data_IF_168417170661
#
_entry.id   IF_168417170661
#
_cell.length_a   1.000
_cell.length_b   1.000
_cell.length_c   1.000
_cell.angle_alpha   90.00
_cell.angle_beta   90.00
_cell.angle_gamma   90.00
#
_symmetry.space_group_name_H-M   'P 1'
#
loop_
_entity.id
_entity.type
_entity.pdbx_description
1 polymer ?
#
# COMPACT_ATOMS: atom_id res chain seq x y z
N UNK A 1 14.41 2.68 -20.62
CA UNK A 1 14.83 1.53 -18.54
C UNK A 1 14.48 2.75 -17.91
N UNK A 2 12.96 2.32 -17.25
CA UNK A 2 12.14 2.66 -15.96
C UNK A 2 13.06 2.89 -15.18
N UNK A 3 13.05 4.00 -15.19
CA UNK A 3 14.77 4.10 -13.26
C UNK A 3 13.59 4.36 -12.39
N UNK A 4 14.36 2.74 -11.68
CA UNK A 4 13.14 2.17 -10.37
C UNK A 4 13.48 2.91 -9.78
N UNK A 5 12.33 3.84 -8.77
CA UNK A 5 12.21 4.40 -7.15
C UNK A 5 12.45 3.95 -6.50
N UNK A 6 13.16 4.38 -5.34
CA UNK A 6 12.94 3.51 -3.97
C UNK A 6 12.15 4.75 -3.31
N UNK A 7 11.59 3.86 -2.21
CA UNK A 7 10.19 4.76 -1.35
C UNK A 7 10.39 4.19 0.07
N UNK A 8 10.88 5.04 1.35
CA UNK A 8 11.12 4.47 2.80
C UNK A 8 9.76 3.74 3.43
N UNK A 9 9.68 2.69 3.71
CA UNK A 9 8.85 2.11 4.33
C UNK A 9 8.88 2.06 5.81
N UNK A 10 8.10 3.34 6.49
CA UNK A 10 7.74 3.37 7.72
C UNK A 10 7.33 2.18 8.43
N UNK A 11 5.72 1.68 8.06
CA UNK A 11 5.28 0.67 8.64
C UNK A 11 3.84 1.20 9.65
N UNK A 12 3.33 0.60 10.49
CA UNK A 12 2.89 0.61 11.46
C UNK A 12 3.33 0.82 12.88
N UNK A 13 3.21 1.75 13.81
CA UNK A 13 3.65 1.28 14.85
C UNK A 13 3.31 -0.09 15.65
N UNK A 14 3.82 -0.59 16.46
CA UNK A 14 3.69 -2.14 17.39
C UNK A 14 3.21 -1.43 18.99
N UNK A 15 3.68 -1.52 19.78
CA UNK A 15 3.90 -0.82 20.80
C UNK A 15 3.56 0.63 21.17
N UNK A 16 4.39 1.33 20.46
CA UNK A 16 5.25 2.51 20.15
C UNK A 16 5.83 2.73 18.98
N UNK A 17 6.30 3.97 18.45
CA UNK A 17 7.00 4.52 17.49
C UNK A 17 8.36 3.72 17.41
N UNK A 18 8.90 2.78 16.28
CA UNK A 18 9.84 2.72 15.89
C UNK A 18 11.32 3.63 16.63
N UNK A 19 12.17 2.94 17.52
CA UNK A 19 13.06 4.35 17.80
C UNK A 19 13.94 4.85 16.65
N UNK A 20 14.35 5.60 16.57
CA UNK A 20 15.08 6.86 15.62
C UNK A 20 15.08 6.96 14.00
N UNK A 21 13.29 6.75 14.27
CA UNK A 21 12.55 6.83 12.53
C UNK A 21 12.81 8.63 11.94
N UNK A 22 12.95 9.71 12.90
CA UNK A 22 13.66 11.06 12.30
C UNK A 22 14.74 11.06 11.65
N UNK A 23 15.84 9.89 12.11
CA UNK A 23 17.23 9.94 12.29
C UNK A 23 17.19 8.93 10.33
N UNK A 24 16.52 8.04 10.50
CA UNK A 24 16.08 7.00 9.47
C UNK A 24 15.71 7.73 8.12
N UNK A 25 14.48 8.65 8.11
CA UNK A 25 14.10 9.49 7.32
C UNK A 25 15.06 10.65 6.20
N UNK A 26 15.91 11.17 7.32
CA UNK A 26 16.99 12.14 6.75
C UNK A 26 17.91 11.54 6.35
N UNK A 27 18.10 10.45 6.71
CA UNK A 27 19.09 9.58 6.17
C UNK A 27 19.13 8.72 4.42
N UNK A 28 17.55 8.60 4.49
CA UNK A 28 16.82 8.28 3.09
C UNK A 28 16.48 9.25 2.31
N UNK A 29 16.52 10.52 2.62
CA UNK A 29 16.45 11.71 1.69
C UNK A 29 17.78 12.00 1.33
N UNK A 30 18.91 11.89 1.86
CA UNK A 30 20.24 12.21 1.64
C UNK A 30 21.02 11.19 0.48
N UNK A 31 20.07 9.70 0.71
CA UNK A 31 20.46 8.37 -0.13
C UNK A 31 20.26 8.85 -1.42
N UNK A 32 18.82 9.46 -1.33
CA UNK A 32 18.44 9.74 -2.64
C UNK A 32 16.58 9.42 -3.04
N UNK A 33 16.22 8.44 -1.75
CA UNK A 33 14.86 8.21 -1.67
C UNK A 33 13.41 8.71 -2.38
N UNK A 34 12.84 8.51 -2.96
CA UNK A 34 12.24 9.30 -3.40
C UNK A 34 10.73 10.00 -3.10
N UNK A 35 10.24 8.58 -1.95
CA UNK A 35 9.33 9.31 -1.01
C UNK A 35 9.65 8.32 0.38
N UNK A 36 8.58 8.29 1.30
CA UNK A 36 8.21 7.97 2.61
C UNK A 36 6.98 7.38 2.62
N UNK A 37 6.31 6.13 3.21
CA UNK A 37 5.26 5.46 3.31
C UNK A 37 4.96 5.13 4.52
N UNK A 38 4.15 5.78 5.22
CA UNK A 38 3.24 5.20 6.70
C UNK A 38 2.20 4.55 6.34
N UNK A 39 1.91 3.17 7.31
CA UNK A 39 0.99 2.59 7.23
C UNK A 39 0.19 2.65 7.97
N UNK A 40 -1.42 2.51 7.99
CA UNK A 40 -2.41 2.14 9.07
C UNK A 40 -3.18 0.53 9.11
N UNK A 41 -2.93 0.55 10.54
CA UNK A 41 -3.83 -0.71 11.38
C UNK A 41 -4.51 -0.47 11.83
N UNK A 42 -4.33 -0.87 13.33
CA UNK A 42 -5.23 -0.82 14.31
C UNK A 42 -4.41 -0.28 15.67
N UNK A 43 -3.11 0.52 15.73
CA UNK A 43 -2.48 1.11 15.76
C UNK A 43 -2.39 2.84 15.81
N UNK A 44 -1.16 3.20 15.17
CA UNK A 44 -0.75 4.31 14.87
C UNK A 44 -1.64 4.72 13.38
N UNK A 45 -2.21 5.63 12.95
CA UNK A 45 -2.98 6.12 12.01
C UNK A 45 -1.47 6.53 10.80
N UNK A 46 -1.93 6.63 9.61
CA UNK A 46 -0.94 6.81 8.68
C UNK A 46 -0.54 8.40 8.56
N UNK A 47 -0.81 9.56 8.90
CA UNK A 47 -0.82 10.81 8.34
C UNK A 47 -0.18 11.26 9.46
N UNK A 48 -0.53 10.92 10.37
CA UNK A 48 0.44 11.82 11.58
C UNK A 48 1.79 11.52 11.22
N UNK A 49 2.48 10.57 11.58
CA UNK A 49 3.67 10.20 11.19
C UNK A 49 4.45 11.40 9.88
N UNK A 50 3.39 11.13 8.98
CA UNK A 50 4.05 11.76 7.90
C UNK A 50 4.23 13.15 7.91
N UNK A 51 3.38 13.76 8.41
CA UNK A 51 3.28 15.34 8.59
C UNK A 51 4.72 15.67 10.13
N UNK A 52 4.58 15.29 10.82
CA UNK A 52 5.54 15.10 11.91
C UNK A 52 6.75 14.84 11.33
N UNK A 53 7.54 13.64 10.70
CA UNK A 53 8.62 13.55 9.60
C UNK A 53 8.83 14.16 8.51
N UNK A 54 7.68 14.75 7.85
CA UNK A 54 7.54 15.20 6.73
C UNK A 54 7.99 16.56 6.83
N UNK A 55 7.65 17.19 7.69
CA UNK A 55 7.91 18.68 8.30
C UNK A 55 9.76 18.55 8.43
N UNK A 56 10.30 17.55 8.81
CA UNK A 56 11.89 17.92 8.43
C UNK A 56 12.50 17.18 7.22
N UNK A 57 11.94 17.01 6.44
CA UNK A 57 12.34 16.97 4.67
C UNK A 57 11.74 17.87 3.77
N UNK A 58 12.64 18.16 2.50
CA UNK A 58 12.28 19.10 1.69
C UNK A 58 12.00 18.76 0.27
N UNK A 59 12.26 17.09 -0.31
CA UNK A 59 11.89 16.51 -1.58
C UNK A 59 11.55 15.61 -1.57
N UNK A 60 11.20 14.50 -0.54
CA UNK A 60 10.65 13.59 -0.33
C UNK A 60 9.11 13.56 -0.99
N UNK A 61 8.38 12.57 -1.05
CA UNK A 61 7.25 12.11 -1.37
C UNK A 61 6.73 12.09 0.24
N UNK A 62 5.54 12.35 0.40
CA UNK A 62 4.89 11.41 1.44
C UNK A 62 3.95 10.49 1.26
N UNK A 63 3.56 9.02 1.36
CA UNK A 63 2.64 8.57 1.22
C UNK A 63 2.26 7.70 2.12
N UNK A 64 0.65 7.21 2.03
CA UNK A 64 0.21 6.71 2.82
C UNK A 64 0.21 5.27 2.21
N UNK A 65 0.57 4.16 2.70
CA UNK A 65 0.70 2.81 2.27
C UNK A 65 -0.18 1.94 3.33
N UNK A 66 -1.23 1.41 3.74
CA UNK A 66 -2.34 3.01 3.22
C UNK A 66 -3.22 3.86 4.73
N UNK A 67 -4.08 4.53 4.04
CA UNK A 67 -5.12 4.93 4.95
C UNK A 67 -6.29 3.73 4.67
N UNK A 68 -7.03 3.69 5.67
CA UNK A 68 -8.25 2.75 6.05
C UNK A 68 -9.26 3.72 5.46
N UNK A 69 -10.16 3.13 4.43
CA UNK A 69 -11.22 3.90 4.29
C UNK A 69 -12.52 3.40 5.25
N UNK A 70 -12.38 2.60 5.91
CA UNK A 70 -13.59 2.34 7.27
C UNK A 70 -12.82 3.38 8.63
N UNK A 71 -11.81 3.69 8.79
CA UNK A 71 -11.16 4.84 9.62
C UNK A 71 -12.15 6.12 9.42
N UNK A 72 -12.33 6.24 8.23
CA UNK A 72 -12.78 8.09 7.94
C UNK A 72 -13.72 8.15 6.86
N UNK A 73 -14.66 8.72 6.96
CA UNK A 73 -15.75 9.43 5.65
C UNK A 73 -14.70 9.62 4.46
N UNK A 74 -15.32 10.04 3.36
CA UNK A 74 -14.19 10.08 2.23
C UNK A 74 -14.09 12.03 2.37
N UNK A 75 -15.37 12.76 2.98
CA UNK A 75 -14.74 14.35 2.88
C UNK A 75 -13.33 14.76 4.13
N UNK A 76 -14.01 13.53 5.10
CA UNK A 76 -12.75 13.68 6.16
C UNK A 76 -11.61 13.42 5.95
N UNK A 77 -11.25 12.23 5.00
CA UNK A 77 -10.14 11.83 3.97
C UNK A 77 -9.59 13.28 3.14
N UNK A 78 -10.66 13.27 2.24
CA UNK A 78 -10.19 14.88 1.28
C UNK A 78 -9.44 15.77 2.13
N UNK A 79 -10.37 16.38 3.26
CA UNK A 79 -9.31 17.23 3.85
C UNK A 79 -8.16 17.04 4.32
N UNK A 80 -7.93 15.86 5.06
CA UNK A 80 -6.67 15.71 5.68
C UNK A 80 -5.62 15.71 4.55
N UNK A 81 -6.20 14.96 3.88
CA UNK A 81 -5.43 15.08 2.17
C UNK A 81 -4.76 16.08 2.07
N UNK A 82 -5.45 17.38 1.69
CA UNK A 82 -5.30 18.33 1.22
C UNK A 82 -4.81 19.41 2.03
N UNK A 83 -4.98 19.06 3.57
CA UNK A 83 -3.97 19.77 4.78
C UNK A 83 -2.58 19.92 4.20
N UNK A 84 -2.67 17.74 4.53
CA UNK A 84 -0.52 17.30 4.40
C UNK A 84 -0.10 17.60 2.82
N UNK A 85 -1.12 17.91 2.00
CA UNK A 85 -0.13 18.25 0.40
C UNK A 85 0.12 20.03 1.03
N UNK A 86 -0.59 20.67 1.47
CA UNK A 86 -0.17 22.56 1.33
C UNK A 86 0.69 22.03 2.58
N UNK A 87 1.10 21.33 3.65
CA UNK A 87 2.13 21.09 4.66
C UNK A 87 3.30 20.86 3.55
N UNK A 88 3.52 19.82 3.21
CA UNK A 88 4.24 19.18 2.47
C UNK A 88 4.70 20.13 0.97
N UNK A 89 4.15 21.02 0.77
CA UNK A 89 4.43 22.04 -0.23
C UNK A 89 3.91 21.25 -1.37
N UNK A 90 2.76 20.51 -1.52
CA UNK A 90 2.40 19.47 -2.86
C UNK A 90 3.07 18.67 -3.21
N UNK A 91 3.67 17.36 -1.85
CA UNK A 91 4.15 16.70 -2.00
C UNK A 91 3.40 15.09 -1.01
N UNK A 92 2.50 15.28 -1.19
CA UNK A 92 1.33 13.97 -0.67
C UNK A 92 0.79 13.46 -1.59
N UNK A 93 0.79 11.80 -1.65
CA UNK A 93 0.12 11.17 -2.29
C UNK A 93 -0.63 10.18 -1.17
N UNK A 94 -1.85 9.90 -1.60
CA UNK A 94 -3.36 9.06 -0.88
C UNK A 94 -3.28 7.55 -1.31
N UNK A 95 -2.75 6.81 -0.46
CA UNK A 95 -2.91 5.47 -0.99
C UNK A 95 -3.85 5.51 0.03
N UNK A 96 -4.73 4.54 -0.45
CA UNK A 96 -6.13 4.23 0.21
C UNK A 96 -6.32 2.66 0.07
N UNK A 97 -7.23 2.08 1.35
CA UNK A 97 -7.03 0.71 0.88
C UNK A 97 -8.27 0.37 1.38
N UNK A 98 -9.12 -1.11 1.60
CA UNK A 98 -10.69 -1.23 1.41
C UNK A 98 -10.56 -2.01 3.09
N UNK A 99 -9.25 -2.39 3.30
CA UNK A 99 -8.69 -3.35 4.36
C UNK A 99 -9.55 -4.11 4.36
N UNK A 100 -9.63 -5.83 5.38
CA UNK A 100 -10.17 -7.07 5.54
C UNK A 100 -11.40 -7.18 6.88
N UNK A 101 -12.14 -7.84 6.11
CA UNK A 101 -13.50 -7.77 7.25
C UNK A 101 -13.25 -7.48 9.19
N UNK A 102 -11.89 -8.22 9.08
CA UNK A 102 -11.31 -8.31 10.55
C UNK A 102 -11.32 -7.03 10.88
N UNK A 103 -11.15 -6.26 10.22
CA UNK A 103 -10.21 -4.88 10.78
C UNK A 103 -11.43 -3.60 10.68
N UNK A 104 -12.73 -4.28 9.76
CA UNK A 104 -13.68 -3.38 9.66
C UNK A 104 -14.78 -3.41 10.42
N UNK A 105 -15.30 -4.47 10.79
CA UNK A 105 -16.34 -5.33 11.44
C UNK A 105 -15.67 -5.15 12.49
N UNK A 106 -14.59 -6.01 13.03
CA UNK A 106 -14.21 -6.10 14.62
C UNK A 106 -13.19 -4.67 14.86
N UNK A 107 -13.15 -3.95 14.35
CA UNK A 107 -12.28 -2.49 14.98
C UNK A 107 -12.78 -1.34 14.79
N UNK A 108 -13.22 -0.95 13.39
CA UNK A 108 -14.45 -0.05 13.07
C UNK A 108 -15.99 -0.29 13.18
N UNK A 109 -16.40 -1.47 13.90
CA UNK A 109 -17.81 -2.00 14.19
C UNK A 109 -18.92 -1.57 12.86
N UNK A 110 -17.99 -1.57 11.46
CA UNK A 110 -18.73 -0.96 10.34
C UNK A 110 -18.83 -2.14 9.44
N UNK A 111 -19.81 -2.19 8.84
CA UNK A 111 -20.39 -3.78 7.79
C UNK A 111 -19.23 -3.39 6.79
N UNK A 112 -18.80 -4.89 6.05
CA UNK A 112 -18.02 -5.20 5.10
C UNK A 112 -18.62 -5.19 3.64
N UNK A 113 -19.82 -4.94 3.09
CA UNK A 113 -20.21 -5.26 1.71
C UNK A 113 -19.74 -4.64 0.71
N UNK A 114 -19.25 -5.26 -0.42
CA UNK A 114 -19.46 -4.94 -1.43
C UNK A 114 -18.07 -3.70 -1.78
N UNK A 115 -17.04 -4.31 -1.65
CA UNK A 115 -15.79 -3.29 -1.62
C UNK A 115 -15.18 -2.78 -2.44
N UNK A 116 -15.59 -3.65 -3.65
CA UNK A 116 -15.11 -2.54 -5.49
C UNK A 116 -16.54 -1.21 -5.12
N UNK A 117 -17.75 -1.66 -4.90
CA UNK A 117 -18.63 -0.88 -5.08
C UNK A 117 -18.11 0.59 -4.37
N UNK A 118 -18.35 0.43 -3.08
CA UNK A 118 -17.85 1.16 -1.72
C UNK A 118 -16.49 2.01 -2.08
N UNK A 119 -15.29 1.29 -2.71
CA UNK A 119 -14.01 2.12 -3.37
C UNK A 119 -14.63 3.04 -4.33
N UNK A 120 -15.34 2.78 -5.30
CA UNK A 120 -15.49 3.83 -6.26
C UNK A 120 -16.33 5.25 -5.72
N UNK A 121 -17.63 4.81 -5.09
CA UNK A 121 -18.01 5.60 -4.27
C UNK A 121 -17.16 6.63 -3.67
N UNK A 122 -16.73 6.02 -2.84
CA UNK A 122 -15.57 6.72 -1.96
C UNK A 122 -14.67 7.98 -2.84
N UNK A 123 -14.40 6.94 -3.41
CA UNK A 123 -13.12 7.90 -4.81
C UNK A 123 -13.52 8.55 -5.35
N UNK A 124 -15.11 8.69 -5.78
CA UNK A 124 -15.98 9.54 -6.46
C UNK A 124 -16.02 10.83 -5.35
N UNK A 125 -16.10 10.73 -4.13
CA UNK A 125 -16.51 11.98 -3.04
C UNK A 125 -15.57 12.90 -2.83
N UNK A 126 -13.99 11.48 -2.83
CA UNK A 126 -13.09 12.50 -2.40
C UNK A 126 -12.44 13.65 -3.53
N UNK A 127 -13.02 12.81 -5.25
CA UNK A 127 -12.38 13.89 -5.80
C UNK A 127 -13.34 14.96 -6.35
N UNK A 128 -14.47 15.16 -5.88
CA UNK A 128 -15.27 15.96 -5.93
C UNK A 128 -14.83 17.16 -4.86
N UNK A 129 -14.32 16.55 -3.85
CA UNK A 129 -13.99 17.92 -2.34
C UNK A 129 -12.68 17.78 -3.52
N UNK A 130 -11.66 17.29 -3.78
CA UNK A 130 -10.14 17.85 -4.41
C UNK A 130 -10.81 18.58 -5.36
N UNK A 131 -11.54 18.66 -6.21
CA UNK A 131 -12.07 19.59 -7.32
C UNK A 131 -13.01 21.15 -6.72
N UNK A 132 -12.67 20.99 -5.56
CA UNK A 132 -13.70 21.77 -4.28
C UNK A 132 -15.32 22.19 -5.09
N UNK A 133 -16.22 20.99 -5.36
CA UNK A 133 -17.22 21.30 -5.95
C UNK A 133 -17.92 21.23 -4.62
N UNK A 134 -19.72 21.54 -4.98
CA UNK A 134 -20.32 21.81 -3.67
C UNK A 134 -20.56 20.20 -4.32
N UNK A 135 -20.35 19.19 -2.91
CA UNK A 135 -19.92 17.99 -2.50
C UNK A 135 -21.79 17.30 -2.52
N UNK A 136 -21.92 16.20 -3.42
CA UNK A 136 -23.53 16.34 -3.31
C UNK A 136 -23.08 14.28 -3.72
N UNK A 137 -23.95 13.84 -3.19
CA UNK A 137 -23.26 12.13 -3.90
C UNK A 137 -24.98 11.34 -3.11
N UNK A 138 -25.46 10.47 -4.57
CA UNK A 138 -26.19 9.71 -4.03
C UNK A 138 -26.18 8.36 -4.20
N UNK A 139 -25.37 8.04 -3.76
CA UNK A 139 -25.31 6.34 -3.75
C UNK A 139 -25.77 5.46 -2.38
N UNK A 140 -25.33 3.71 -3.10
CA UNK A 140 -25.69 2.87 -2.40
C UNK A 140 -25.04 2.75 -0.88
N UNK A 141 -24.02 3.33 -0.78
CA UNK A 141 -22.96 2.93 0.67
C UNK A 141 -22.30 4.39 1.08
N UNK A 142 -22.62 5.37 0.07
CA UNK A 142 -22.99 6.76 0.39
C UNK A 142 -24.13 7.84 0.57
N UNK A 143 -24.56 8.93 0.68
CA UNK A 143 -25.44 9.54 0.79
C UNK A 143 -24.95 11.35 1.02
N UNK A 144 -24.86 12.43 0.84
CA UNK A 144 -24.47 13.29 1.01
C UNK A 144 -24.89 13.83 0.34
N UNK A 145 -25.88 15.13 1.05
CA UNK A 145 -26.34 14.90 2.32
C UNK A 145 -26.89 13.69 2.84
N UNK A 146 -27.07 13.38 4.28
CA UNK A 146 -27.84 12.52 4.84
C UNK A 146 -29.24 12.49 4.74
N UNK A 147 -29.80 11.50 4.11
CA UNK A 147 -31.60 11.89 4.40
C UNK A 147 -31.74 11.16 5.30
N UNK A 148 -32.66 11.79 6.06
CA UNK A 148 -33.61 11.75 6.90
C UNK A 148 -33.00 12.49 8.35
N UNK A 149 -32.27 13.86 8.41
CA UNK A 149 -31.99 14.27 9.34
C UNK A 149 -32.37 15.16 9.95
N UNK A 150 -31.96 16.43 10.47
CA UNK A 150 -32.87 17.42 10.69
C UNK A 150 -33.52 18.58 9.75
N UNK A 151 -33.19 18.48 8.64
CA UNK A 151 -33.47 18.94 7.38
C UNK A 151 -32.65 20.65 6.87
N UNK A 152 -31.98 20.89 8.23
CA UNK A 152 -30.73 21.81 7.60
C UNK A 152 -29.54 21.13 6.62
N UNK A 153 -29.26 19.92 6.07
CA UNK A 153 -28.19 19.48 5.50
C UNK A 153 -28.17 19.82 3.88
N UNK A 154 -27.03 20.58 3.58
CA UNK A 154 -26.51 21.05 2.38
C UNK A 154 -25.44 20.77 1.63
N UNK A 155 -25.32 20.18 0.35
CA UNK A 155 -24.22 20.35 -0.18
C UNK A 155 -22.99 21.46 0.37
N UNK A 156 -21.93 21.47 0.85
CA UNK A 156 -20.61 21.77 1.27
C UNK A 156 -19.73 21.70 0.32
N UNK A 157 -19.10 23.43 0.31
CA UNK A 157 -17.53 23.13 -0.34
C UNK A 157 -16.89 23.66 0.76
N UNK A 158 -15.53 22.79 -0.14
CA UNK A 158 -14.46 23.25 1.22
C UNK A 158 -13.78 24.33 0.98
N UNK A 159 -13.67 24.99 1.83
CA UNK A 159 -12.96 26.02 1.99
C UNK A 159 -11.43 26.33 2.09
N UNK A 160 -10.61 25.51 2.00
CA UNK A 160 -9.51 25.34 1.64
C UNK A 160 -9.77 24.96 -0.10
N UNK A 161 -8.54 25.83 -0.47
CA UNK A 161 -8.57 25.38 -2.05
C UNK A 161 -7.24 24.44 -1.99
N UNK A 162 -7.36 23.08 -3.31
CA UNK A 162 -6.28 22.35 -3.35
C UNK A 162 -4.92 23.01 -3.70
N UNK A 163 -3.98 22.79 -3.16
CA UNK A 163 -2.45 23.59 -4.43
C UNK A 163 -1.94 23.29 -5.03
N UNK A 164 -3.04 22.05 -5.96
CA UNK A 164 -2.62 21.85 -6.94
C UNK A 164 -4.08 21.06 -7.38
N UNK A 165 -3.91 21.30 -9.15
CA UNK A 165 -5.13 21.05 -9.75
C UNK A 165 -5.51 19.20 -9.82
N UNK A 166 -3.87 18.38 -9.10
CA UNK A 166 -4.58 16.86 -9.05
C UNK A 166 -3.64 16.28 -8.12
N UNK A 167 -4.36 15.34 -6.48
CA UNK A 167 -3.19 15.74 -5.72
C UNK A 167 -3.53 13.68 -6.41
N UNK A 168 -2.50 13.03 -5.97
CA UNK A 168 -2.25 11.53 -6.54
C UNK A 168 -3.01 10.73 -5.82
N UNK A 169 -3.87 9.76 -6.09
CA UNK A 169 -4.82 8.76 -5.33
C UNK A 169 -4.38 7.23 -5.86
N UNK A 170 -3.44 6.26 -4.92
CA UNK A 170 -3.09 4.90 -5.10
C UNK A 170 -4.21 3.99 -4.12
N UNK A 171 -4.38 2.84 -4.88
CA UNK A 171 -5.07 1.55 -4.12
C UNK A 171 -4.92 0.82 -4.08
N UNK A 172 -4.64 -0.10 -2.76
CA UNK A 172 -4.17 -0.73 -2.31
C UNK A 172 -5.42 -2.63 -3.43
N UNK A 173 -4.74 -2.81 -3.93
CA UNK A 173 -5.48 -3.92 -4.54
C UNK A 173 -4.44 -5.20 -4.35
N UNK A 174 -5.20 -6.41 -4.48
CA UNK A 174 -4.46 -7.38 -4.99
C UNK A 174 -5.20 -8.37 -5.30
N UNK A 175 -6.87 -8.57 -5.25
CA UNK A 175 -7.38 -9.21 -6.48
C UNK A 175 -7.64 -8.68 -8.19
N UNK A 176 -8.01 -9.65 -9.09
CA UNK A 176 -7.83 -8.55 -10.25
C UNK A 176 -8.99 -7.79 -10.13
N UNK A 177 -10.31 -7.93 -10.21
CA UNK A 177 -10.83 -6.75 -10.39
C UNK A 177 -11.00 -5.82 -9.34
N UNK A 178 -9.99 -5.74 -8.33
CA UNK A 178 -9.48 -4.69 -7.67
C UNK A 178 -8.30 -4.00 -8.05
N UNK A 179 -7.36 -4.50 -8.73
CA UNK A 179 -6.28 -4.05 -9.66
C UNK A 179 -7.01 -3.46 -10.88
N UNK A 180 -7.67 -4.20 -11.37
CA UNK A 180 -8.63 -3.22 -12.73
C UNK A 180 -9.13 -1.55 -12.68
N UNK A 181 -9.93 -1.92 -11.17
CA UNK A 181 -10.63 -1.14 -10.40
C UNK A 181 -9.48 0.20 -10.03
N UNK A 182 -7.96 -0.13 -9.56
CA UNK A 182 -7.41 0.85 -9.41
C UNK A 182 -6.48 1.83 -10.72
N UNK A 183 -6.25 0.65 -11.71
CA UNK A 183 -6.19 1.42 -13.20
C UNK A 183 -7.32 2.17 -13.70
N UNK A 184 -8.66 1.47 -13.52
CA UNK A 184 -9.88 2.47 -13.72
C UNK A 184 -9.80 4.04 -13.22
N UNK A 185 -9.95 4.23 -11.75
CA UNK A 185 -10.32 5.23 -10.92
C UNK A 185 -9.67 5.80 -10.39
N UNK A 186 -8.04 5.26 -10.39
CA UNK A 186 -7.03 6.11 -9.64
C UNK A 186 -5.73 6.61 -10.32
N UNK A 187 -4.79 7.09 -9.84
CA UNK A 187 -3.44 7.50 -10.28
C UNK A 187 -2.51 6.38 -10.25
N UNK A 188 -2.58 5.21 -9.73
CA UNK A 188 -1.64 4.26 -9.54
C UNK A 188 -1.99 2.90 -8.62
N UNK A 189 -1.48 2.04 -8.22
CA UNK A 189 -1.42 0.98 -7.65
C UNK A 189 -0.78 0.50 -6.17
N UNK A 190 -0.78 0.47 -5.27
CA UNK A 190 -0.55 -0.49 -4.25
C UNK A 190 -0.27 -1.54 -4.22
N UNK A 191 0.64 -2.21 -4.95
CA UNK A 191 0.82 -3.39 -4.95
C UNK A 191 1.54 -4.10 -3.34
N UNK A 192 0.95 -5.50 -2.98
CA UNK A 192 1.34 -6.26 -1.97
C UNK A 192 1.60 -7.50 -2.10
N UNK A 193 2.72 -8.61 -2.27
CA UNK A 193 3.04 -9.69 -2.42
C UNK A 193 2.88 -9.25 -4.00
N UNK A 194 3.62 -8.86 -4.97
CA UNK A 194 4.00 -8.86 -6.21
C UNK A 194 4.70 -9.70 -6.44
N UNK A 195 4.95 -10.50 -7.39
CA UNK A 195 6.13 -11.32 -8.01
C UNK A 195 6.16 -10.60 -9.38
N UNK A 196 7.30 -10.07 -9.94
CA UNK A 196 7.54 -9.88 -11.15
C UNK A 196 7.92 -10.54 -11.91
N UNK A 197 7.83 -12.33 -11.95
CA UNK A 197 7.89 -13.70 -12.21
C UNK A 197 6.81 -13.96 -12.51
N UNK A 198 5.94 -13.31 -12.41
CA UNK A 198 4.39 -14.06 -12.41
C UNK A 198 3.18 -12.85 -12.18
N UNK A 199 3.56 -11.42 -13.27
CA UNK A 199 3.00 -10.96 -13.31
C UNK A 199 1.87 -10.46 -14.45
N UNK A 200 1.71 -11.54 -15.45
CA UNK A 200 1.05 -11.61 -16.35
C UNK A 200 -0.61 -11.10 -15.92
N UNK A 201 -1.02 -11.60 -15.01
CA UNK A 201 -2.60 -11.38 -14.46
C UNK A 201 -2.89 -10.18 -14.11
N UNK A 202 -1.45 -9.44 -13.73
CA UNK A 202 -1.68 -7.98 -13.31
C UNK A 202 -1.82 -7.23 -14.60
N UNK A 203 -0.97 -7.37 -15.38
CA UNK A 203 -1.02 -6.71 -16.59
C UNK A 203 -2.13 -6.76 -17.26
N UNK A 204 -3.05 -8.10 -17.71
CA UNK A 204 -4.56 -8.19 -17.56
C UNK A 204 -5.40 -7.76 -17.07
N UNK A 205 -5.19 -7.51 -15.86
CA UNK A 205 -6.58 -6.60 -15.08
C UNK A 205 -6.23 -4.66 -15.02
N UNK A 206 -4.91 -4.78 -15.07
CA UNK A 206 -4.48 -2.88 -15.42
C UNK A 206 -5.08 -2.74 -16.99
N UNK A 207 -5.26 -3.19 -17.80
CA UNK A 207 -5.15 -3.24 -19.53
C UNK A 207 -6.71 -2.95 -19.31
N UNK A 208 -7.84 -4.50 -18.36
CA UNK A 208 -9.20 -4.19 -18.39
C UNK A 208 -9.64 -2.74 -17.77
N UNK A 209 -8.44 -2.70 -16.61
CA UNK A 209 -9.05 -1.32 -16.14
C UNK A 209 -8.86 0.34 -16.50
N UNK A 210 -7.75 0.49 -17.87
CA UNK A 210 -7.68 1.21 -18.53
C UNK A 210 -8.38 1.62 -19.46
N UNK A 211 -9.03 0.00 -19.92
CA UNK A 211 -9.71 -0.03 -21.05
C UNK A 211 -11.14 0.64 -20.67
N UNK A 212 -11.42 0.72 -19.82
CA UNK A 212 -12.98 0.95 -18.40
C UNK A 212 -12.17 2.64 -18.26
N UNK A 213 -11.30 3.16 -18.01
CA UNK A 213 -10.56 4.34 -18.09
C UNK A 213 -10.95 5.57 -19.58
N UNK A 214 -10.84 4.54 -20.72
CA UNK A 214 -11.02 5.09 -21.96
C UNK A 214 -9.25 5.55 -22.09
N UNK A 215 -8.23 5.31 -20.96
CA UNK A 215 -6.14 6.04 -21.43
C UNK A 215 -5.99 4.93 -20.48
N UNK A 216 -4.31 4.65 -20.76
CA UNK A 216 -3.33 4.37 -19.99
C UNK A 216 -2.51 5.41 -19.62
N UNK A 217 -2.58 6.38 -18.64
CA UNK A 217 -1.77 7.48 -18.14
C UNK A 217 -0.47 7.22 -18.35
N UNK A 218 0.54 7.65 -18.91
CA UNK A 218 2.18 7.70 -18.48
C UNK A 218 2.79 7.90 -17.28
N UNK A 219 1.67 8.30 -16.55
CA UNK A 219 1.85 8.91 -15.02
C UNK A 219 1.54 7.54 -14.29
N UNK A 220 0.85 6.88 -14.23
CA UNK A 220 0.26 5.53 -13.82
C UNK A 220 1.40 4.96 -12.68
N UNK A 221 1.64 5.22 -11.27
CA UNK A 221 2.39 4.63 -10.49
C UNK A 221 2.01 3.26 -9.83
N UNK A 222 3.11 2.66 -9.79
CA UNK A 222 2.76 0.76 -9.49
C UNK A 222 4.00 1.12 -8.30
N UNK A 223 3.34 0.96 -7.16
CA UNK A 223 4.35 0.78 -6.05
C UNK A 223 4.00 -0.08 -5.21
N UNK A 224 4.99 -0.88 -4.79
CA UNK A 224 4.86 -2.04 -4.36
C UNK A 224 6.13 -2.32 -3.17
N UNK A 225 5.37 -3.04 -2.08
CA UNK A 225 6.44 -3.04 -0.85
C UNK A 225 7.57 -4.00 -1.40
N UNK A 226 8.72 -4.38 -1.32
CA UNK A 226 9.57 -5.36 -1.17
C UNK A 226 10.57 -5.60 0.17
N UNK A 227 10.47 -6.36 0.54
CA UNK A 227 11.76 -6.75 1.41
C UNK A 227 12.83 -7.25 0.57
N UNK A 228 13.74 -6.65 0.97
CA UNK A 228 15.53 -6.71 1.00
C UNK A 228 16.39 -7.15 1.61
N UNK A 229 16.20 -8.16 1.85
CA UNK A 229 17.39 -9.01 3.24
C UNK A 229 18.91 -9.14 2.55
N UNK A 230 20.05 -8.56 2.47
CA UNK A 230 21.14 -8.62 2.45
C UNK A 230 21.27 -9.81 3.09
N UNK A 231 22.45 -10.68 2.74
CA UNK A 231 22.98 -11.96 3.56
C UNK A 231 23.67 -12.83 2.89
N UNK A 232 24.43 -13.28 3.09
CA UNK A 232 25.69 -14.42 2.10
C UNK A 232 25.23 -15.69 2.23
N UNK A 233 23.94 -15.86 3.06
CA UNK A 233 23.08 -16.86 3.60
C UNK A 233 22.07 -16.59 3.10
N UNK A 234 21.44 -16.96 1.87
CA UNK A 234 19.88 -17.12 1.29
C UNK A 234 19.04 -17.36 2.00
N UNK A 235 19.21 -18.42 3.29
CA UNK A 235 18.09 -18.93 3.99
C UNK A 235 18.07 -18.32 5.25
N UNK A 236 19.35 -17.48 5.61
CA UNK A 236 18.98 -16.67 7.17
C UNK A 236 18.47 -15.47 6.60
N UNK A 237 18.62 -15.02 5.35
CA UNK A 237 18.22 -13.78 5.11
C UNK A 237 16.45 -14.11 4.37
N UNK A 238 16.17 -15.26 4.06
CA UNK A 238 14.59 -15.69 4.18
C UNK A 238 13.80 -15.97 5.22
N UNK A 239 14.89 -16.23 6.01
CA UNK A 239 14.11 -16.59 7.53
C UNK A 239 13.92 -15.11 8.24
N UNK A 240 14.30 -14.32 7.74
CA UNK A 240 13.37 -12.50 8.32
C UNK A 240 12.32 -11.93 8.10
N UNK A 241 12.20 -12.73 6.32
CA UNK A 241 10.70 -12.56 5.96
C UNK A 241 9.42 -13.74 6.52
N UNK A 242 9.91 -14.61 6.58
CA UNK A 242 9.09 -15.82 6.78
C UNK A 242 8.02 -15.28 8.18
N UNK A 243 8.07 -14.75 9.17
CA UNK A 243 7.23 -14.47 9.72
C UNK A 243 6.26 -13.58 9.48
N UNK A 244 6.53 -12.55 9.18
CA UNK A 244 5.60 -11.91 7.81
C UNK A 244 4.40 -12.53 7.24
N UNK A 245 5.22 -13.35 6.27
CA UNK A 245 4.71 -14.07 5.34
C UNK A 245 3.51 -14.99 5.67
N UNK A 246 4.18 -16.05 6.99
CA UNK A 246 3.40 -16.69 8.28
C UNK A 246 2.06 -15.80 8.35
N UNK A 247 2.18 -14.12 8.95
CA UNK A 247 0.97 -13.79 9.36
C UNK A 247 0.01 -13.24 8.53
N UNK A 248 0.60 -12.87 7.13
CA UNK A 248 -0.08 -12.49 6.00
C UNK A 248 -0.86 -13.66 5.37
N UNK A 249 -0.76 -14.74 5.03
CA UNK A 249 -1.06 -16.40 4.47
C UNK A 249 -1.92 -16.69 5.55
N UNK A 250 -1.41 -16.74 6.97
CA UNK A 250 -2.15 -17.81 7.65
C UNK A 250 -3.30 -17.02 8.58
N UNK A 251 -3.09 -15.76 8.93
CA UNK A 251 -3.22 -15.19 10.18
C UNK A 251 -4.05 -13.76 10.15
N UNK A 252 -4.25 -13.36 9.06
CA UNK A 252 -4.15 -11.87 8.86
C UNK A 252 -5.97 -11.91 8.06
N UNK A 253 -6.12 -13.23 7.77
CA UNK A 253 -7.80 -13.30 7.37
C UNK A 253 -7.99 -14.50 7.62
N UNK A 254 -9.58 -14.52 7.50
CA UNK A 254 -9.86 -15.82 7.73
C UNK A 254 -10.30 -16.79 6.66
N UNK A 255 -9.88 -17.98 7.40
CA UNK A 255 -10.28 -19.34 6.51
C UNK A 255 -10.92 -18.92 5.28
N UNK A 256 -11.29 -19.21 4.20
CA UNK A 256 -12.23 -18.80 2.57
C UNK A 256 -12.15 -17.48 3.12
N UNK A 257 -11.58 -16.64 3.64
CA UNK A 257 -11.90 -15.50 3.18
C UNK A 257 -10.42 -14.65 3.54
N UNK A 258 -9.01 -15.07 3.03
CA UNK A 258 -7.66 -14.58 3.09
C UNK A 258 -6.94 -14.34 1.84
N UNK A 259 -7.39 -12.72 1.28
CA UNK A 259 -6.55 -12.18 -0.04
C UNK A 259 -5.35 -12.63 0.02
N UNK A 260 -4.05 -12.61 0.87
CA UNK A 260 -3.17 -13.09 1.04
C UNK A 260 -2.86 -14.25 0.18
N UNK A 261 -3.51 -15.05 1.30
CA UNK A 261 -3.14 -16.74 1.04
C UNK A 261 -3.55 -17.24 -0.46
N UNK A 262 -4.89 -15.96 -1.25
CA UNK A 262 -4.99 -16.58 -2.23
C UNK A 262 -4.17 -15.79 -3.59
N UNK A 263 -3.01 -15.07 -3.00
CA UNK A 263 -1.63 -14.26 -3.86
C UNK A 263 -1.09 -15.26 -3.55
N UNK A 264 -0.29 -16.07 -2.91
CA UNK A 264 0.71 -17.13 -3.07
C UNK A 264 -0.09 -18.13 -3.73
N UNK A 265 -1.31 -18.67 -3.56
CA UNK A 265 -1.89 -19.72 -4.26
C UNK A 265 -1.75 -19.61 -5.95
N UNK A 266 -2.42 -18.27 -6.08
CA UNK A 266 -2.19 -18.51 -7.35
C UNK A 266 -0.85 -18.16 -8.26
N UNK A 267 0.48 -18.06 -7.46
CA UNK A 267 1.82 -17.90 -7.15
C UNK A 267 1.90 -19.73 -7.47
N UNK A 268 1.04 -20.50 -7.23
CA UNK A 268 1.45 -22.41 -7.33
C UNK A 268 1.68 -22.85 -5.93
N UNK A 269 1.60 -21.94 -4.55
CA UNK A 269 1.97 -22.35 -3.53
C UNK A 269 0.55 -22.55 -2.54
N UNK A 270 -0.40 -23.26 -3.51
CA UNK A 270 -1.84 -23.35 -2.08
C UNK A 270 -1.48 -24.42 -1.20
N UNK A 271 -0.64 -25.80 -1.68
CA UNK A 271 -0.38 -26.38 -0.11
C UNK A 271 0.34 -26.26 0.67
N UNK A 272 1.38 -25.20 0.41
CA UNK A 272 1.63 -24.34 1.44
C UNK A 272 1.36 -23.57 2.38
N UNK A 273 0.62 -22.77 1.45
CA UNK A 273 -0.41 -22.15 2.19
C UNK A 273 -1.55 -22.29 3.03
N UNK A 274 -1.89 -23.47 2.55
CA UNK A 274 -2.73 -24.41 3.62
C UNK A 274 -2.48 -25.01 4.82
N UNK A 275 -1.21 -25.78 4.92
CA UNK A 275 -0.66 -25.81 5.83
C UNK A 275 0.21 -24.35 6.65
N UNK A 276 0.50 -23.99 5.98
CA UNK A 276 0.73 -22.12 7.08
C UNK A 276 -0.42 -21.80 7.76
N UNK A 277 -1.50 -21.75 6.93
CA UNK A 277 -2.89 -21.30 7.62
C UNK A 277 -3.27 -22.48 8.82
N UNK A 278 -3.39 -23.49 8.47
CA UNK A 278 -3.45 -24.31 9.51
C UNK A 278 -2.44 -24.11 10.94
N UNK A 279 -1.08 -24.28 10.59
CA UNK A 279 -0.93 -24.43 11.61
C UNK A 279 -0.88 -22.72 12.28
N UNK A 280 -0.85 -21.25 11.64
CA UNK A 280 -0.63 -20.32 12.15
C UNK A 280 -2.04 -20.02 13.14
N UNK A 281 -3.39 -20.33 12.58
CA UNK A 281 -4.20 -20.50 13.44
C UNK A 281 -4.47 -21.19 14.51
N UNK A 282 -3.84 -22.77 14.43
CA UNK A 282 -3.44 -23.50 15.50
C UNK A 282 -2.33 -23.11 16.59
N UNK A 283 -2.20 -21.37 16.73
CA UNK A 283 -1.27 -20.66 17.30
C UNK A 283 0.36 -21.45 17.16
N UNK A 284 0.75 -21.72 16.47
CA UNK A 284 2.44 -22.84 15.76
C UNK A 284 2.60 -21.91 15.19
N UNK A 285 3.00 -20.72 15.28
CA UNK A 285 2.80 -19.45 14.40
C UNK A 285 4.72 -19.93 14.40
N UNK A 286 5.61 -20.23 15.01
CA UNK A 286 7.15 -20.44 14.50
C UNK A 286 6.97 -21.87 13.55
N UNK A 287 6.10 -22.82 13.62
CA UNK A 287 6.18 -23.75 12.70
C UNK A 287 5.19 -23.39 11.44
N UNK A 288 4.70 -22.34 11.43
CA UNK A 288 3.88 -21.58 10.55
C UNK A 288 5.06 -21.10 9.59
N UNK A 289 6.05 -20.05 10.25
CA UNK A 289 7.27 -19.87 9.48
C UNK A 289 7.84 -20.65 9.02
N UNK A 290 8.13 -21.68 9.39
CA UNK A 290 9.34 -22.74 9.27
C UNK A 290 8.65 -23.41 7.71
N UNK A 291 7.16 -23.54 7.57
CA UNK A 291 6.76 -24.03 6.15
C UNK A 291 7.02 -23.58 5.25
N UNK A 292 7.01 -21.92 5.50
CA UNK A 292 7.36 -21.41 4.06
C UNK A 292 8.87 -21.28 3.22
N UNK A 293 8.66 -22.60 2.07
CA UNK A 293 9.57 -22.24 1.65
C UNK A 293 10.41 -21.11 0.69
N UNK A 294 11.81 -21.12 0.53
CA UNK A 294 12.42 -20.48 0.02
C UNK A 294 11.82 -19.69 -1.27
N UNK A 295 11.64 -20.86 -2.42
CA UNK A 295 11.10 -20.22 -3.48
C UNK A 295 9.63 -19.58 -3.02
N UNK A 296 8.81 -19.63 -2.09
CA UNK A 296 8.01 -18.72 -1.65
C UNK A 296 8.56 -17.06 -1.72
N UNK A 297 9.50 -17.25 -0.94
CA UNK A 297 9.82 -15.64 -0.03
C UNK A 297 10.40 -15.41 -1.23
N UNK A 298 11.12 -15.87 -2.51
CA UNK A 298 12.33 -15.32 -3.95
C UNK A 298 11.14 -14.40 -4.81
N UNK A 299 9.52 -15.25 -4.91
CA UNK A 299 8.35 -14.89 -5.20
C UNK A 299 8.33 -13.29 -5.30
N UNK A 300 8.77 -12.97 -4.00
CA UNK A 300 7.84 -11.58 -3.81
C UNK A 300 8.96 -10.54 -2.77
N UNK A 301 9.85 -10.91 -2.49
CA UNK A 301 11.29 -10.64 -1.74
C UNK A 301 12.74 -10.51 -2.46
N UNK A 302 13.82 -9.74 -2.02
CA UNK A 302 14.85 -9.82 -2.70
C UNK A 302 16.01 -10.16 -0.95
N UNK A 303 16.07 -11.51 -1.62
CA UNK A 303 17.41 -12.24 -0.28
C UNK A 303 18.29 -12.61 -0.73
N UNK A 304 19.54 -12.58 -0.01
CA UNK A 304 20.74 -12.96 -0.21
C UNK A 304 22.05 -12.48 -0.34
N UNK A 305 22.77 -12.95 -0.68
CA UNK A 305 23.89 -11.91 -1.27
C UNK A 305 23.50 -10.70 -2.38
N UNK A 306 24.73 -9.88 -2.16
CA UNK A 306 24.64 -8.46 -2.80
C UNK A 306 24.87 -8.79 -4.68
N UNK A 307 25.47 -9.75 -4.98
CA UNK A 307 25.19 -10.39 -6.67
C UNK A 307 23.90 -10.79 -7.09
N UNK A 308 23.49 -11.49 -5.97
CA UNK A 308 22.17 -12.62 -6.47
C UNK A 308 21.31 -11.41 -6.62
N UNK A 309 21.01 -10.00 -5.39
CA UNK A 309 20.01 -9.32 -5.25
C UNK A 309 19.94 -8.32 -7.12
N UNK A 310 21.55 -8.10 -7.06
CA UNK A 310 21.86 -7.54 -8.22
C UNK A 310 21.20 -7.99 -9.92
N UNK A 311 21.25 -8.80 -9.61
CA UNK A 311 20.89 -9.94 -10.50
C UNK A 311 19.56 -9.76 -10.90
N UNK A 312 19.13 -10.01 -9.97
CA UNK A 312 17.17 -10.72 -9.93
C UNK A 312 16.41 -8.96 -10.11
N UNK A 313 17.18 -7.66 -9.38
CA UNK A 313 17.02 -6.44 -10.24
C UNK A 313 16.49 -6.40 -11.47
N UNK A 314 17.06 -6.55 -12.27
CA UNK A 314 16.62 -6.95 -13.85
C UNK A 314 14.98 -7.51 -14.17
N UNK A 315 14.66 -8.03 -13.17
CA UNK A 315 13.18 -8.74 -13.26
C UNK A 315 12.46 -7.76 -13.03
N UNK A 316 12.72 -7.06 -11.17
CA UNK A 316 12.11 -6.01 -11.22
C UNK A 316 12.07 -4.42 -11.67
N UNK A 317 13.23 -4.28 -12.50
CA UNK A 317 12.88 -2.75 -13.24
C UNK A 317 12.25 -3.75 -14.76
N UNK A 318 12.34 -4.54 -15.60
CA UNK A 318 11.30 -4.82 -16.50
C UNK A 318 9.64 -5.68 -15.97
N UNK A 319 9.62 -5.39 -14.88
CA UNK A 319 8.07 -5.24 -13.92
C UNK A 319 7.22 -4.76 -14.10
N UNK A 320 6.11 -4.14 -13.64
CA UNK A 320 5.11 -3.44 -13.48
C UNK A 320 5.35 -1.98 -12.61
N UNK A 321 6.48 -2.31 -11.67
CA UNK A 321 6.79 -1.96 -10.31
C UNK A 321 7.89 -0.58 -10.82
N UNK A 322 6.97 0.51 -10.38
CA UNK A 322 8.07 1.67 -10.79
C UNK A 322 8.31 2.45 -9.67
N UNK A 323 8.02 1.95 -8.08
CA UNK A 323 8.46 2.29 -6.80
C UNK A 323 8.73 1.36 -6.35
N UNK A 324 9.55 0.54 -5.62
CA UNK A 324 10.15 0.00 -4.94
C UNK A 324 10.27 0.66 -2.95
N UNK A 325 9.06 -0.10 -2.38
CA UNK A 325 8.85 0.66 -0.77
C UNK A 325 9.50 -0.42 0.05
N UNK A 326 10.85 -0.09 0.25
CA UNK A 326 12.20 -0.83 1.48
C UNK A 326 12.10 -0.38 2.52
N UNK A 327 12.16 -1.28 3.52
CA UNK A 327 12.33 -0.80 4.88
C UNK A 327 13.93 -1.35 5.47
N UNK A 328 14.51 -0.77 6.05
CA UNK A 328 15.78 -1.55 7.20
C UNK A 328 16.29 0.16 7.80
N UNK A 329 17.64 -0.48 8.49
CA UNK A 329 18.44 0.77 9.48
C UNK A 329 19.20 1.00 8.08
N UNK A 330 19.95 2.30 8.37
CA UNK A 330 20.98 3.28 7.40
C UNK A 330 21.57 3.13 6.54
N UNK A 331 22.24 1.61 7.27
CA UNK A 331 23.17 1.02 6.39
C UNK A 331 22.78 -0.13 5.58
N UNK A 332 21.73 -0.36 5.94
CA UNK A 332 20.83 -1.63 4.72
C UNK A 332 20.09 -0.61 3.58
N UNK A 333 19.75 0.50 3.71
CA UNK A 333 19.11 1.27 2.95
C UNK A 333 19.90 2.24 2.28
N UNK A 334 21.73 2.44 3.08
CA UNK A 334 22.70 2.81 2.16
C UNK A 334 22.73 1.72 0.70
N UNK A 335 23.28 0.54 1.23
CA UNK A 335 23.06 -0.59 0.43
C UNK A 335 22.15 -1.01 -0.78
N UNK A 336 20.77 -0.88 -0.44
CA UNK A 336 19.92 -1.15 -1.69
C UNK A 336 19.68 0.22 -2.11
N UNK A 337 19.95 1.85 -1.86
CA UNK A 337 20.40 2.42 -2.59
C UNK A 337 21.52 2.52 -3.47
N UNK A 338 22.28 2.06 -3.41
CA UNK A 338 23.95 1.68 -4.36
C UNK A 338 23.69 0.43 -5.50
N UNK A 339 22.44 -0.26 -4.74
CA UNK A 339 22.54 -1.91 -5.81
C UNK A 339 21.06 -0.88 -6.72
N UNK A 340 20.27 -0.10 -6.05
CA UNK A 340 19.44 0.58 -6.99
C UNK A 340 19.66 1.55 -8.36
N UNK A 341 20.12 2.41 -7.43
CA UNK A 341 20.88 3.81 -8.48
C UNK A 341 21.96 3.69 -9.26
N UNK A 342 22.89 2.51 -8.88
CA UNK A 342 24.19 2.58 -9.37
C UNK A 342 25.50 3.28 -8.55
#
# INVERSE_FOLDING_TARGET
MSDLKLGLALGYWGAGPPPGLARLVTAAERLGYDSMWAAEAYGSDALTPLAWLGATTRRMRLGTSIVQMAARTPVATAMAAMTLDHLSGGRFVLGLGASGPQVVEGWYGQPYPRPLARTREYVAILRQVLAREKVSFDGEHYRLPHPGGSGLGKPLRSTIHPLRPHLPILLAAEGPKNVALAAEIADGWLAMFYSPYDDAYHRDALQEGFARRGATPDSFEVTCRVNVELDDDVEAAADRVRPMLALYVGGMGAKGANFHYQAFARMGFEAECARVQELYLGGRKAEAAAAIPLAMVEKVALVGPREKIAEELAAWRSSLVTTMLVSGDEARLAAIADLVHG
#
